data_IF_828181918254
#
_entry.id   IF_828181918254
#
_cell.length_a   1.000
_cell.length_b   1.000
_cell.length_c   1.000
_cell.angle_alpha   90.00
_cell.angle_beta   90.00
_cell.angle_gamma   90.00
#
_symmetry.space_group_name_H-M   'P 1'
#
loop_
_entity.id
_entity.type
_entity.pdbx_description
1 polymer ?
#
# COMPACT_ATOMS: atom_id res chain seq x y z
N UNK A 1 -4.75 18.92 7.84
CA UNK A 1 -4.36 17.66 8.80
C UNK A 1 -5.80 17.14 9.04
N UNK A 2 -6.03 15.98 8.96
CA UNK A 2 -7.20 15.02 9.33
C UNK A 2 -7.22 14.21 10.65
N UNK A 3 -7.63 14.20 11.80
CA UNK A 3 -7.00 13.45 13.13
C UNK A 3 -7.89 11.73 12.93
N UNK A 4 -9.14 11.98 12.51
CA UNK A 4 -9.38 10.41 11.89
C UNK A 4 -8.82 9.55 11.27
N UNK A 5 -8.58 10.25 9.97
CA UNK A 5 -7.40 9.34 9.04
C UNK A 5 -6.38 9.43 9.68
N UNK A 6 -5.23 10.44 10.53
CA UNK A 6 -4.41 9.83 11.48
C UNK A 6 -4.49 8.82 12.02
N UNK A 7 -5.49 8.36 12.79
CA UNK A 7 -5.46 7.53 13.88
C UNK A 7 -6.02 6.18 13.40
N UNK A 8 -6.23 6.31 12.63
CA UNK A 8 -6.92 4.99 11.24
C UNK A 8 -5.53 4.02 11.16
N UNK A 9 -4.71 5.36 10.34
CA UNK A 9 -3.28 5.18 10.34
C UNK A 9 -2.60 4.62 11.20
N UNK A 10 -2.52 5.53 12.24
CA UNK A 10 -1.83 4.27 13.98
C UNK A 10 -2.50 2.93 13.99
N UNK A 11 -3.69 2.87 13.68
CA UNK A 11 -3.94 1.26 13.95
C UNK A 11 -3.55 0.40 13.45
N UNK A 12 -3.37 0.89 11.76
CA UNK A 12 -2.99 0.14 11.04
C UNK A 12 -1.56 -0.36 11.45
N UNK A 13 -0.61 0.61 11.65
CA UNK A 13 0.83 0.74 12.39
C UNK A 13 0.42 -0.69 13.53
N UNK A 14 -0.04 -0.32 14.88
CA UNK A 14 -0.72 -1.15 15.91
C UNK A 14 -0.72 -2.42 15.25
N UNK A 15 -1.75 -2.65 14.50
CA UNK A 15 -2.16 -4.08 14.19
C UNK A 15 -0.91 -4.97 13.39
N UNK A 16 0.19 -4.06 12.55
CA UNK A 16 1.57 -4.73 12.13
C UNK A 16 2.02 -5.16 13.03
N UNK A 17 2.36 -4.09 14.41
CA UNK A 17 3.52 -4.41 15.48
C UNK A 17 2.94 -5.43 16.09
N UNK A 18 1.41 -5.23 16.63
CA UNK A 18 0.89 -6.98 17.31
C UNK A 18 0.74 -7.75 16.25
N UNK A 19 0.60 -8.08 14.83
CA UNK A 19 0.92 -9.28 14.26
C UNK A 19 2.63 -9.36 14.54
N UNK A 20 3.53 -8.61 14.30
CA UNK A 20 4.85 -9.08 14.66
C UNK A 20 5.49 -9.31 16.51
N UNK A 21 5.03 -8.91 17.09
CA UNK A 21 5.50 -9.54 18.20
C UNK A 21 4.49 -10.77 18.47
N UNK A 22 3.44 -11.05 17.58
CA UNK A 22 2.92 -12.58 18.15
C UNK A 22 3.31 -13.91 17.78
N UNK A 23 3.12 -15.01 17.98
CA UNK A 23 3.26 -16.30 16.91
C UNK A 23 2.55 -15.84 15.45
N UNK A 24 1.47 -15.30 14.80
CA UNK A 24 0.83 -15.82 13.86
C UNK A 24 1.59 -15.57 12.91
N UNK A 25 2.98 -15.04 12.56
CA UNK A 25 3.47 -15.29 11.35
C UNK A 25 5.21 -15.69 12.10
N UNK A 26 5.47 -16.50 12.26
CA UNK A 26 6.61 -16.98 13.00
C UNK A 26 7.92 -16.86 11.70
N UNK A 27 8.99 -16.25 11.92
CA UNK A 27 10.08 -15.72 10.95
C UNK A 27 9.76 -15.09 10.24
N UNK A 28 8.70 -14.39 10.42
CA UNK A 28 7.97 -13.03 9.27
C UNK A 28 7.94 -11.74 9.66
N UNK A 29 8.33 -10.78 9.91
CA UNK A 29 8.28 -9.05 9.91
C UNK A 29 7.56 -8.89 8.52
N UNK A 30 6.39 -8.03 9.20
CA UNK A 30 5.91 -7.29 8.01
C UNK A 30 6.62 -5.80 8.41
N UNK A 31 6.84 -5.01 7.64
CA UNK A 31 7.00 -3.43 7.41
C UNK A 31 5.93 -2.79 6.68
N UNK A 32 6.16 -1.92 6.54
CA UNK A 32 4.90 -0.79 6.17
C UNK A 32 5.92 0.50 5.53
N UNK A 33 5.30 1.30 4.00
CA UNK A 33 5.29 2.27 3.68
C UNK A 33 4.11 2.84 3.86
N UNK A 34 4.15 4.57 4.17
CA UNK A 34 2.99 4.76 4.76
C UNK A 34 2.35 6.23 3.67
N UNK A 35 1.99 6.64 2.74
CA UNK A 35 1.79 8.04 1.88
C UNK A 35 0.39 8.67 2.05
N UNK A 36 0.24 9.95 2.05
CA UNK A 36 -0.68 10.92 2.35
C UNK A 36 -1.39 11.17 0.81
N UNK A 37 -2.75 10.32 0.80
CA UNK A 37 -3.50 10.22 -0.66
C UNK A 37 -4.04 12.28 -0.38
N UNK A 38 -3.65 12.87 0.25
CA UNK A 38 -4.68 13.97 0.15
C UNK A 38 -6.11 14.05 0.03
N UNK A 39 -6.38 12.62 0.16
CA UNK A 39 -8.30 12.44 -0.44
C UNK A 39 -8.09 12.96 -2.29
N UNK A 40 -6.99 13.16 -2.74
CA UNK A 40 -6.57 13.14 -4.39
C UNK A 40 -6.29 12.07 -5.49
N UNK A 41 -7.12 11.51 -6.02
CA UNK A 41 -6.91 10.63 -7.07
C UNK A 41 -5.44 10.83 -8.08
N UNK A 42 -5.09 12.11 -8.02
CA UNK A 42 -3.66 12.52 -9.04
C UNK A 42 -3.13 12.12 -8.20
N UNK A 43 -2.48 12.54 -5.91
CA UNK A 43 -1.68 12.29 -5.19
C UNK A 43 -2.00 10.80 -4.76
N UNK A 44 -3.17 10.25 -4.79
CA UNK A 44 -3.05 8.41 -4.52
C UNK A 44 -2.17 7.76 -5.33
N UNK A 45 -2.86 8.07 -6.87
CA UNK A 45 -1.98 7.60 -7.80
C UNK A 45 -0.29 7.64 -7.97
N UNK A 46 0.41 9.11 -7.58
CA UNK A 46 1.70 9.12 -7.47
C UNK A 46 2.02 8.02 -6.23
N UNK A 47 1.56 8.31 -5.12
CA UNK A 47 1.77 7.35 -3.93
C UNK A 47 1.85 5.91 -4.60
N UNK A 48 0.87 5.54 -5.06
CA UNK A 48 0.75 3.86 -5.59
C UNK A 48 2.12 3.76 -6.50
N UNK A 49 2.30 4.67 -7.52
CA UNK A 49 3.10 4.49 -8.02
C UNK A 49 4.96 4.67 -7.66
N UNK A 50 4.65 5.49 -6.50
CA UNK A 50 6.13 5.37 -5.48
C UNK A 50 6.29 4.41 -5.17
N UNK A 51 5.21 3.52 -4.55
CA UNK A 51 4.79 2.01 -3.71
C UNK A 51 5.99 1.03 -4.62
N UNK A 52 4.73 1.18 -6.15
CA UNK A 52 5.49 0.16 -7.10
C UNK A 52 6.73 0.38 -7.70
N UNK A 53 7.55 1.15 -7.50
CA UNK A 53 9.01 1.89 -7.40
C UNK A 53 9.80 0.49 -6.74
N UNK A 54 9.86 0.57 -5.37
CA UNK A 54 10.22 -0.48 -4.53
C UNK A 54 10.05 -2.25 -5.09
N UNK A 55 9.04 -2.17 -6.16
CA UNK A 55 8.66 -3.69 -6.68
C UNK A 55 10.48 -3.93 -7.80
N UNK A 56 10.76 -2.58 -8.11
CA UNK A 56 11.55 -2.19 -9.46
C UNK A 56 11.29 -2.95 -10.22
N UNK A 57 9.73 -3.02 -10.69
CA UNK A 57 8.68 -2.86 -11.71
C UNK A 57 8.71 -1.07 -12.31
N UNK A 58 9.50 -1.33 -13.29
CA UNK A 58 9.61 0.42 -14.01
C UNK A 58 8.69 0.39 -15.32
N UNK A 59 8.23 1.53 -15.42
CA UNK A 59 7.04 1.97 -16.84
C UNK A 59 7.99 0.86 -17.80
N UNK A 60 6.92 0.15 -17.99
CA UNK A 60 7.35 -0.92 -19.57
C UNK A 60 8.00 -2.22 -19.53
N UNK A 61 8.36 -2.64 -17.85
CA UNK A 61 8.41 -4.14 -17.66
C UNK A 61 6.97 -5.27 -17.75
N UNK A 62 6.75 -5.84 -18.87
CA UNK A 62 6.12 -6.82 -19.07
C UNK A 62 5.87 -8.01 -17.66
N UNK A 63 7.39 -8.08 -17.15
CA UNK A 63 7.26 -9.52 -16.83
C UNK A 63 7.42 -8.51 -15.19
N UNK A 64 6.17 -9.64 -14.50
CA UNK A 64 6.07 -9.68 -13.09
C UNK A 64 7.10 -10.22 -12.44
N UNK A 65 7.16 -9.21 -11.76
CA UNK A 65 8.21 -9.53 -10.75
C UNK A 65 7.34 -10.93 -9.38
N UNK A 66 8.13 -12.16 -9.53
CA UNK A 66 7.92 -13.47 -8.82
C UNK A 66 8.20 -12.88 -6.70
N UNK A 67 9.12 -11.72 -6.76
CA UNK A 67 8.93 -11.09 -5.51
C UNK A 67 8.62 -9.97 -4.98
N UNK A 68 7.70 -9.39 -5.37
CA UNK A 68 8.17 -7.73 -5.31
C UNK A 68 8.24 -7.72 -3.50
N UNK A 69 8.34 -6.44 -3.22
CA UNK A 69 8.59 -5.73 -1.64
C UNK A 69 7.80 -5.38 -1.37
N UNK A 70 6.50 -4.96 -2.39
CA UNK A 70 5.26 -4.01 -1.69
C UNK A 70 4.33 -5.65 -2.30
N UNK A 71 3.77 -5.96 -1.32
CA UNK A 71 2.90 -7.36 -0.90
C UNK A 71 1.59 -6.92 -1.42
N UNK A 72 1.54 -6.14 -0.73
CA UNK A 72 -0.25 -5.40 -0.74
C UNK A 72 -0.61 -3.73 -0.30
N UNK A 73 -1.24 -2.94 -0.87
CA UNK A 73 -1.89 -1.92 -0.29
C UNK A 73 -3.42 -1.64 0.15
N UNK A 74 -2.88 -0.89 1.57
CA UNK A 74 -4.38 -0.61 2.25
C UNK A 74 -4.50 0.97 1.62
N UNK A 75 -5.97 1.05 1.07
CA UNK A 75 -6.37 2.33 1.22
C UNK A 75 -7.19 2.30 -0.26
N UNK A 76 -7.72 3.34 -0.32
CA UNK A 76 -7.94 4.19 -0.21
C UNK A 76 -9.13 4.94 0.78
N UNK A 77 -9.20 6.20 1.55
CA UNK A 77 -10.54 5.48 2.37
C UNK A 77 -11.88 5.99 1.26
N UNK A 78 -11.70 7.12 0.43
CA UNK A 78 -12.60 7.49 -0.89
C UNK A 78 -12.85 6.38 -1.44
N UNK A 79 -14.49 5.78 -1.84
CA UNK A 79 -14.22 5.40 -3.00
C UNK A 79 -13.60 5.64 -4.45
N UNK A 80 -13.83 6.75 -4.64
CA UNK A 80 -13.17 7.65 -6.23
C UNK A 80 -11.92 7.46 -6.07
N UNK A 81 -11.09 7.88 -5.14
CA UNK A 81 -9.74 7.35 -5.40
C UNK A 81 -9.36 6.22 -4.96
N UNK A 82 -10.30 4.69 -3.86
CA UNK A 82 -10.01 3.55 -4.25
C UNK A 82 -9.93 3.05 -5.74
N UNK A 83 -11.04 3.46 -6.81
CA UNK A 83 -11.36 2.88 -7.64
C UNK A 83 -10.39 3.19 -8.94
N UNK A 84 -9.70 5.00 -8.50
CA UNK A 84 -8.41 5.09 -9.34
C UNK A 84 -7.11 4.79 -9.03
N UNK A 85 -6.72 4.38 -8.24
CA UNK A 85 -5.49 2.89 -7.49
C UNK A 85 -6.07 1.96 -7.71
N UNK A 86 -7.38 1.35 -7.60
CA UNK A 86 -7.16 -0.02 -8.12
C UNK A 86 -6.90 -0.35 -9.91
N UNK A 87 -7.40 0.74 -10.74
CA UNK A 87 -6.78 0.78 -12.06
C UNK A 87 -5.82 0.53 -12.16
N UNK A 88 -5.13 1.04 -11.12
CA UNK A 88 -3.61 1.13 -11.73
C UNK A 88 -3.00 -0.13 -10.82
N UNK A 89 -3.44 -0.62 -9.59
CA UNK A 89 -2.77 -1.50 -9.07
C UNK A 89 -2.94 -3.36 -9.68
N UNK A 90 -4.52 -3.47 -10.41
CA UNK A 90 -4.68 -4.35 -11.42
C UNK A 90 -4.12 -4.55 -12.56
N UNK A 91 -2.89 -3.44 -12.95
CA UNK A 91 -2.30 -3.68 -14.39
C UNK A 91 -0.54 -4.37 -13.25
N UNK A 92 -0.11 -4.54 -12.45
CA UNK A 92 0.78 -4.62 -11.06
C UNK A 92 0.62 -6.17 -11.12
N UNK A 93 -0.69 -6.57 -10.90
CA UNK A 93 -1.43 -7.72 -9.74
C UNK A 93 -1.39 -7.44 -8.59
N UNK A 94 -0.76 -6.20 -7.92
CA UNK A 94 -1.11 -5.52 -6.56
C UNK A 94 -2.69 -5.62 -5.84
N UNK A 95 -2.73 -6.60 -5.07
CA UNK A 95 -4.15 -6.80 -4.27
C UNK A 95 -4.20 -5.36 -3.35
N UNK A 96 -5.07 -4.95 -3.26
CA UNK A 96 -6.30 -3.54 -2.31
C UNK A 96 -7.04 -4.09 -1.84
#
# INVERSE_FOLDING_TARGET
FNIVSFVRMLAVIYTIETINNSSFLPGVRLGYHICDTCCHASKAIQSAEHLLEFNNTGPGQCELKQNPKVKTIIGARYSEVSISVARLLSLYLVPQ
#
